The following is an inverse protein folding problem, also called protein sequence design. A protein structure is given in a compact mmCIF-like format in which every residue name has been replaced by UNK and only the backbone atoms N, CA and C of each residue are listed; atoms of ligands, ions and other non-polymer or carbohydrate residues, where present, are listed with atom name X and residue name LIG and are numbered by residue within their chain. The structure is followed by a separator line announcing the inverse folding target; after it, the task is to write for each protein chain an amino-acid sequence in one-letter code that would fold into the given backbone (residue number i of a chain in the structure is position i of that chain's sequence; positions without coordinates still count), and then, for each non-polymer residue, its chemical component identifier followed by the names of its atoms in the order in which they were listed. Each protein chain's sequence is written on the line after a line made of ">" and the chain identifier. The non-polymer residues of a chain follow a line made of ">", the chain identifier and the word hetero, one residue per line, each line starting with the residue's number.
data_IF_835678913650
#
_entry.id   IF_835678913650
#
_cell.length_a   1.000
_cell.length_b   1.000
_cell.length_c   1.000
_cell.angle_alpha   90.00
_cell.angle_beta   90.00
_cell.angle_gamma   90.00
#
_symmetry.space_group_name_H-M   'P 1'
#
loop_
_entity.id
_entity.type
_entity.pdbx_description
1 polymer ?
#
# COMPACT_ATOMS: atom_id res chain seq x y z
N UNK A 1 -23.04 -2.90 -22.42
CA UNK A 1 -21.79 -2.41 -23.31
C UNK A 1 -20.27 -1.61 -22.66
N UNK A 2 -19.93 -1.93 -21.70
CA UNK A 2 -19.26 -0.95 -20.82
C UNK A 2 -17.60 -1.74 -20.96
N UNK A 3 -17.08 -1.61 -21.78
CA UNK A 3 -15.32 -1.98 -21.99
C UNK A 3 -14.87 -1.01 -20.91
N UNK A 4 -14.18 -1.87 -19.87
CA UNK A 4 -13.69 -1.48 -18.87
C UNK A 4 -12.06 -1.62 -19.48
N UNK A 5 -11.57 -0.79 -19.57
CA UNK A 5 -9.93 -0.80 -20.11
C UNK A 5 -9.52 -1.01 -18.74
N UNK A 6 -9.58 -2.66 -18.15
CA UNK A 6 -8.53 -3.22 -17.35
C UNK A 6 -6.77 -3.25 -18.35
N UNK A 7 -5.70 -2.96 -17.74
CA UNK A 7 -4.46 -2.99 -18.18
C UNK A 7 -4.56 -4.25 -18.30
N UNK A 8 -4.21 -5.33 -19.81
CA UNK A 8 -4.27 -6.25 -20.32
C UNK A 8 -2.54 -6.25 -20.64
N UNK A 9 -1.64 -7.73 -20.30
CA UNK A 9 -0.98 -8.00 -21.23
C UNK A 9 -1.44 -9.40 -21.51
N UNK A 10 -1.63 -10.21 -22.96
CA UNK A 10 -1.46 -11.61 -23.21
C UNK A 10 -2.13 -12.35 -22.07
N UNK A 11 -3.40 -11.45 -22.08
CA UNK A 11 -4.33 -12.53 -21.43
C UNK A 11 -4.25 -12.63 -19.95
N UNK A 12 -3.27 -11.61 -19.50
CA UNK A 12 -3.29 -10.99 -17.95
C UNK A 12 -4.34 -9.69 -17.79
N UNK A 13 -5.32 -9.40 -16.43
CA UNK A 13 -5.68 -8.24 -16.23
C UNK A 13 -4.80 -7.83 -15.18
N UNK A 14 -4.71 -6.61 -14.84
CA UNK A 14 -3.51 -6.02 -13.99
C UNK A 14 -4.51 -5.09 -13.11
N UNK A 15 -4.57 -5.41 -12.19
CA UNK A 15 -5.64 -5.30 -10.89
C UNK A 15 -5.80 -3.38 -10.50
N UNK A 16 -4.60 -3.23 -11.22
CA UNK A 16 -4.23 -1.50 -10.49
C UNK A 16 -4.20 -1.91 -8.81
N UNK A 17 -5.16 -1.09 -8.34
CA UNK A 17 -5.19 -1.56 -6.93
C UNK A 17 -3.40 -0.54 -5.81
N UNK A 18 -2.90 0.20 -6.85
CA UNK A 18 -1.70 0.87 -6.10
C UNK A 18 -2.21 1.62 -4.48
N UNK A 19 -1.45 1.26 -3.46
CA UNK A 19 -1.91 2.13 -1.98
C UNK A 19 -0.45 2.20 -1.55
N UNK A 20 -0.75 3.82 -0.57
CA UNK A 20 0.32 3.87 0.28
C UNK A 20 -0.38 3.42 1.85
N UNK A 21 0.17 2.71 2.60
CA UNK A 21 -0.50 2.09 3.77
C UNK A 21 0.81 2.67 4.80
N UNK A 22 0.32 3.20 6.02
CA UNK A 22 0.98 3.37 6.91
C UNK A 22 1.54 2.32 8.21
N UNK A 23 2.19 2.28 9.14
CA UNK A 23 2.85 1.56 9.94
C UNK A 23 1.70 1.00 10.75
N UNK A 24 0.63 1.75 11.04
CA UNK A 24 -1.32 0.97 12.21
C UNK A 24 -1.99 0.41 10.65
N UNK A 25 -1.42 0.39 9.07
CA UNK A 25 -2.24 -0.47 8.45
C UNK A 25 -3.59 0.82 8.24
N UNK A 26 -3.32 1.61 8.45
CA UNK A 26 -3.99 2.87 7.63
C UNK A 26 -3.68 3.34 6.11
N UNK A 27 -4.20 2.61 5.15
CA UNK A 27 -4.53 3.50 3.75
C UNK A 27 -5.15 4.98 3.70
N UNK A 28 -3.73 5.67 3.38
CA UNK A 28 -3.51 6.99 3.59
C UNK A 28 -3.58 7.63 1.64
N UNK A 29 -3.67 6.73 1.02
CA UNK A 29 -4.29 7.04 -0.53
C UNK A 29 -4.18 5.09 -0.83
N UNK A 30 -5.28 5.14 -2.31
CA UNK A 30 -5.02 4.09 -3.24
C UNK A 30 -5.94 4.59 -4.68
N UNK A 31 -5.44 4.11 -5.27
CA UNK A 31 -6.13 3.74 -7.21
C UNK A 31 -6.92 2.29 -7.00
N UNK A 32 -7.64 3.22 -7.86
CA UNK A 32 -8.56 1.26 -8.21
C UNK A 32 -8.03 0.92 -9.83
N UNK A 33 -8.79 0.18 -10.93
CA UNK A 33 -8.28 0.04 -12.32
C UNK A 33 -7.87 0.71 -12.95
N UNK A 34 -8.16 1.87 -12.53
CA UNK A 34 -8.28 3.15 -13.92
C UNK A 34 -6.51 3.92 -13.67
N UNK A 35 -5.72 4.15 -14.60
CA UNK A 35 -4.63 4.73 -14.88
C UNK A 35 -4.54 6.10 -13.42
N UNK A 36 -4.16 6.59 -12.66
CA UNK A 36 -3.86 7.31 -11.91
C UNK A 36 -2.12 7.62 -11.38
N UNK A 37 -2.16 9.01 -11.25
CA UNK A 37 -0.91 9.04 -10.06
C UNK A 37 -1.06 9.65 -8.86
N UNK A 38 -0.67 8.66 -7.95
CA UNK A 38 -0.83 8.70 -6.19
C UNK A 38 0.21 9.51 -5.84
N UNK A 39 -0.52 10.91 -5.13
CA UNK A 39 0.95 11.61 -4.20
C UNK A 39 0.37 11.98 -2.72
N UNK A 40 1.23 11.78 -1.81
CA UNK A 40 0.83 11.97 -0.33
C UNK A 40 2.22 11.97 0.27
N UNK A 41 1.86 12.79 1.30
CA UNK A 41 3.05 13.65 1.96
C UNK A 41 3.30 12.35 2.87
N UNK A 42 4.55 11.79 3.48
CA UNK A 42 4.66 10.19 4.53
C UNK A 42 5.81 11.14 5.23
N UNK A 43 5.64 11.46 6.55
CA UNK A 43 6.64 11.32 7.41
C UNK A 43 7.13 10.06 8.03
N UNK A 44 8.49 9.98 8.30
CA UNK A 44 9.44 9.24 8.27
C UNK A 44 9.61 8.86 10.12
N UNK A 45 9.31 9.31 10.71
CA UNK A 45 9.26 9.80 11.98
C UNK A 45 8.03 8.53 12.48
N UNK A 46 6.75 8.53 11.85
CA UNK A 46 5.89 7.69 11.89
C UNK A 46 6.24 6.65 12.40
N UNK A 47 7.41 5.78 11.57
CA UNK A 47 7.89 4.15 11.43
C UNK A 47 8.54 4.23 12.92
N UNK A 48 8.69 5.07 13.44
CA UNK A 48 10.07 5.40 14.50
C UNK A 48 9.29 5.22 16.02
N UNK A 49 8.33 6.02 15.97
CA UNK A 49 6.75 6.14 16.80
C UNK A 49 6.32 4.82 16.84
N UNK A 50 5.69 4.38 15.52
CA UNK A 50 4.80 3.04 16.03
C UNK A 50 5.59 1.83 16.58
N UNK A 51 6.96 1.71 16.24
CA UNK A 51 8.13 1.07 16.90
C UNK A 51 8.22 0.97 18.49
N UNK A 52 8.68 2.41 18.68
CA UNK A 52 8.57 2.91 20.21
C UNK A 52 7.09 2.28 20.89
N UNK A 53 6.08 2.73 20.45
CA UNK A 53 4.56 2.74 21.18
C UNK A 53 4.46 0.57 20.81
N UNK A 54 4.75 0.28 20.27
CA UNK A 54 4.37 -1.64 19.31
C UNK A 54 5.69 -1.97 18.97
N UNK A 55 6.56 -2.48 19.96
CA UNK A 55 8.07 -2.81 19.91
C UNK A 55 8.07 -4.63 19.83
N UNK A 56 7.16 -4.93 18.52
CA UNK A 56 6.64 -6.54 18.68
C UNK A 56 7.66 -7.17 17.98
N UNK A 57 8.98 -6.32 17.50
CA UNK A 57 9.89 -7.01 16.80
C UNK A 57 10.98 -7.81 18.20
N UNK A 58 10.61 -7.30 19.52
CA UNK A 58 11.49 -8.05 20.61
C UNK A 58 10.70 -9.33 20.63
N UNK A 59 9.57 -9.23 20.34
CA UNK A 59 8.68 -11.17 20.85
C UNK A 59 9.68 -12.17 19.96
N UNK A 60 10.28 -11.49 18.39
CA UNK A 60 10.88 -12.11 17.24
C UNK A 60 11.45 -13.33 18.03
N UNK A 61 11.81 -14.43 18.13
CA UNK A 61 12.76 -15.25 18.33
C UNK A 61 13.46 -15.93 17.57
N UNK A 62 15.08 -15.45 17.93
CA UNK A 62 15.59 -16.13 16.02
C UNK A 62 16.22 -17.62 16.33
N UNK A 63 15.80 -18.05 15.00
CA UNK A 63 16.51 -19.65 14.96
C UNK A 63 17.34 -20.19 14.48
#
# INVERSE_FOLDING_TARGET
>A
MSLRLAVVQHDLEYAGDSAVIDPWGERLTSAASVEALLIVDVAADTVEKTRTEFPVLQDRRDS
#
